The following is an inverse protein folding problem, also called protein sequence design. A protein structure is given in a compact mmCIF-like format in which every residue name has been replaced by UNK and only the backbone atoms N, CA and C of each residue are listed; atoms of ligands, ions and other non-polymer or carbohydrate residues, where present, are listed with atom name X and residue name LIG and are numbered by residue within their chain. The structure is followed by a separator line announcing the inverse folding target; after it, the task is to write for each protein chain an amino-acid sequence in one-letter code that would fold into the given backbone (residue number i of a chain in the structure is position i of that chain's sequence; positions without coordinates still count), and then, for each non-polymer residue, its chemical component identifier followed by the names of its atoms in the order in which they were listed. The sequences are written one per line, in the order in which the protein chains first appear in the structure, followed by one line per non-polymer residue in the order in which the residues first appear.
data_IF_721853220078
#
_entry.id   IF_721853220078
#
_cell.length_a   1.000
_cell.length_b   1.000
_cell.length_c   1.000
_cell.angle_alpha   90.00
_cell.angle_beta   90.00
_cell.angle_gamma   90.00
#
_symmetry.space_group_name_H-M   'P 1'
#
loop_
_entity.id
_entity.type
_entity.pdbx_description
1 polymer ?
#
# COMPACT_ATOMS: atom_id res chain seq x y z
N UNK A 1 -17.11 -15.34 -12.43
CA UNK A 1 -16.29 -13.92 -12.39
C UNK A 1 -16.32 -13.78 -10.50
N UNK A 2 -17.12 -14.85 -9.20
CA UNK A 2 -16.80 -13.69 -8.12
C UNK A 2 -15.71 -14.65 -6.67
N UNK A 3 -14.67 -15.36 -7.74
CA UNK A 3 -13.83 -16.14 -6.45
C UNK A 3 -12.64 -14.98 -6.60
N UNK A 4 -12.25 -14.63 -7.67
CA UNK A 4 -10.86 -13.94 -8.14
C UNK A 4 -11.60 -12.19 -6.95
N UNK A 5 -12.43 -11.79 -6.91
CA UNK A 5 -12.79 -10.41 -6.55
C UNK A 5 -12.90 -10.51 -5.16
N UNK A 6 -12.66 -11.87 -4.67
CA UNK A 6 -13.01 -11.86 -3.34
C UNK A 6 -11.53 -12.43 -2.61
N UNK A 7 -10.55 -12.54 -3.21
CA UNK A 7 -9.21 -13.40 -3.07
C UNK A 7 -7.65 -12.24 -3.48
N UNK A 8 -7.99 -11.70 -4.17
CA UNK A 8 -6.77 -10.78 -4.43
C UNK A 8 -7.50 -9.67 -5.16
N UNK A 9 -6.84 -8.31 -4.65
CA UNK A 9 -7.01 -7.11 -4.95
C UNK A 9 -6.81 -6.69 -6.35
N UNK A 10 -7.99 -5.90 -7.29
CA UNK A 10 -7.85 -5.63 -8.53
C UNK A 10 -6.77 -4.43 -8.89
N UNK A 11 -6.48 -3.59 -7.74
CA UNK A 11 -5.53 -2.75 -7.84
C UNK A 11 -3.94 -3.18 -7.99
N UNK A 12 -3.82 -3.63 -6.75
CA UNK A 12 -2.69 -3.61 -5.99
C UNK A 12 -1.93 -5.57 -6.23
N UNK A 13 -3.32 -6.55 -6.79
CA UNK A 13 -2.44 -7.62 -6.85
C UNK A 13 -2.53 -8.59 -5.43
N UNK A 14 -2.55 -7.84 -4.30
CA UNK A 14 -2.30 -8.49 -3.28
C UNK A 14 -3.11 -9.48 -2.87
N UNK A 15 -3.23 -9.82 -2.44
CA UNK A 15 -3.96 -11.37 -1.91
C UNK A 15 -4.59 -10.81 -0.47
N UNK A 16 -6.28 -11.24 -0.40
CA UNK A 16 -6.83 -11.22 0.91
C UNK A 16 -6.39 -11.79 2.09
N UNK A 17 -5.75 -12.63 2.70
CA UNK A 17 -5.36 -13.06 3.46
C UNK A 17 -4.27 -12.02 3.83
N UNK A 18 -3.37 -11.66 3.03
CA UNK A 18 -2.73 -10.22 3.85
C UNK A 18 -3.35 -9.17 4.43
N UNK A 19 -3.91 -8.61 4.12
CA UNK A 19 -5.39 -8.12 4.17
C UNK A 19 -6.06 -8.60 5.87
N UNK A 20 -6.00 -9.40 5.69
CA UNK A 20 -6.93 -10.21 6.72
C UNK A 20 -6.17 -10.70 8.15
N UNK A 21 -4.66 -10.73 8.05
CA UNK A 21 -3.82 -11.07 9.49
C UNK A 21 -3.06 -9.79 9.58
N UNK A 22 -2.43 -9.05 8.26
CA UNK A 22 -1.51 -7.82 8.33
C UNK A 22 -2.44 -6.46 8.22
N UNK A 23 -3.69 -6.28 7.52
CA UNK A 23 -4.54 -4.92 7.69
C UNK A 23 -5.32 -4.82 8.34
N UNK A 24 -6.26 -4.04 8.07
CA UNK A 24 -7.86 -4.13 8.71
C UNK A 24 -8.93 -5.09 7.82
N UNK A 25 -8.44 -6.04 7.12
CA UNK A 25 -9.56 -6.84 6.69
C UNK A 25 -9.81 -6.80 4.77
N UNK A 26 -9.51 -7.12 4.48
CA UNK A 26 -9.73 -7.34 2.93
C UNK A 26 -10.96 -5.99 2.03
N UNK A 27 -12.23 -6.49 3.06
CA UNK A 27 -13.34 -5.52 2.44
C UNK A 27 -12.94 -4.39 2.59
N UNK A 28 -12.87 -3.53 3.66
CA UNK A 28 -12.08 -2.43 4.01
C UNK A 28 -10.54 -2.57 3.18
N UNK A 29 -10.19 -3.17 2.62
CA UNK A 29 -9.02 -2.46 1.89
C UNK A 29 -9.94 -1.95 0.53
N UNK A 30 -10.52 -3.10 0.04
CA UNK A 30 -10.89 -2.81 -1.30
C UNK A 30 -11.98 -1.66 -1.61
N UNK A 31 -12.88 -1.53 -0.76
CA UNK A 31 -13.95 -0.56 -0.62
C UNK A 31 -13.32 1.19 -0.12
N UNK A 32 -12.62 1.19 0.81
CA UNK A 32 -12.29 2.54 1.16
C UNK A 32 -10.56 2.88 0.45
N UNK A 33 -9.84 2.08 0.42
CA UNK A 33 -7.91 2.33 -0.19
C UNK A 33 -7.99 2.06 -1.77
N UNK A 34 -8.82 0.71 -2.13
CA UNK A 34 -8.31 0.84 -3.46
C UNK A 34 -9.92 0.24 -4.14
N UNK A 35 -10.55 1.13 -3.92
CA UNK A 35 -11.77 1.52 -4.26
C UNK A 35 -11.58 1.39 -6.41
N UNK A 36 -12.12 0.11 -6.76
CA UNK A 36 -11.72 0.51 -8.49
C UNK A 36 -12.89 1.24 -9.39
N UNK A 37 -13.64 1.65 -8.89
CA UNK A 37 -14.61 2.50 -9.49
C UNK A 37 -14.15 4.12 -9.50
N UNK A 38 -13.42 4.55 -8.17
CA UNK A 38 -12.35 5.75 -7.67
C UNK A 38 -11.25 6.17 -8.52
N UNK A 39 -10.63 4.91 -9.65
CA UNK A 39 -9.59 4.72 -10.33
C UNK A 39 -10.23 5.38 -11.83
N UNK A 40 -11.59 4.25 -11.87
CA UNK A 40 -12.00 4.60 -13.31
C UNK A 40 -11.97 5.96 -13.44
N UNK A 41 -13.20 6.54 -12.66
CA UNK A 41 -13.71 7.90 -12.49
C UNK A 41 -12.64 9.03 -12.54
N UNK A 42 -11.51 8.61 -11.47
CA UNK A 42 -10.04 9.56 -11.92
C UNK A 42 -10.03 10.02 -13.03
N UNK A 43 -9.76 8.51 -14.05
CA UNK A 43 -9.67 8.68 -15.40
C UNK A 43 -10.19 10.15 -15.53
N UNK A 44 -11.86 9.20 -16.02
CA UNK A 44 -12.50 10.15 -17.02
C UNK A 44 -12.56 11.74 -16.35
N UNK A 45 -12.34 12.10 -15.00
CA UNK A 45 -12.39 13.21 -14.45
C UNK A 45 -10.91 14.33 -15.00
N UNK A 46 -9.91 13.07 -15.14
CA UNK A 46 -8.83 14.22 -15.86
C UNK A 46 -9.36 14.33 -17.31
N UNK A 47 -9.85 13.20 -18.20
CA UNK A 47 -10.20 13.56 -19.88
C UNK A 47 -10.89 14.42 -19.79
N UNK A 48 -12.06 14.91 -18.56
CA UNK A 48 -12.40 16.04 -18.74
C UNK A 48 -12.04 17.17 -18.05
N UNK A 49 -11.12 17.15 -17.40
CA UNK A 49 -10.64 18.40 -16.84
C UNK A 49 -9.73 19.21 -17.73
N UNK A 50 -9.39 20.38 -18.10
CA UNK A 50 -8.26 21.27 -19.10
C UNK A 50 -7.12 21.28 -18.17
N UNK A 51 -5.77 20.72 -19.29
CA UNK A 51 -4.57 20.55 -19.04
C UNK A 51 -3.75 21.59 -17.68
N UNK A 52 -4.34 22.99 -18.16
CA UNK A 52 -3.66 23.75 -17.17
C UNK A 52 -4.63 24.02 -16.00
N UNK A 53 -5.70 23.06 -15.54
CA UNK A 53 -6.51 23.32 -14.13
C UNK A 53 -5.79 21.95 -13.14
N UNK A 54 -4.62 20.79 -14.09
CA UNK A 54 -4.05 19.77 -13.52
C UNK A 54 -3.42 20.37 -11.99
N UNK A 55 -3.14 19.64 -10.70
CA UNK A 55 -2.54 19.63 -10.14
C UNK A 55 -1.35 18.82 -10.80
N UNK A 56 0.01 19.22 -10.22
CA UNK A 56 1.32 18.70 -10.63
C UNK A 56 1.49 16.97 -10.37
N UNK A 57 0.54 16.18 -9.48
CA UNK A 57 0.33 15.01 -9.37
C UNK A 57 -0.51 13.85 -10.51
N UNK A 58 -2.12 14.86 -10.83
CA UNK A 58 -2.87 14.86 -11.52
C UNK A 58 -1.89 14.68 -13.33
N UNK A 59 -1.01 15.92 -13.17
CA UNK A 59 -0.33 15.63 -14.45
C UNK A 59 0.51 14.98 -14.64
N UNK A 60 0.71 14.45 -13.92
CA UNK A 60 2.09 13.41 -13.98
C UNK A 60 1.01 11.59 -13.84
N UNK A 61 0.22 11.26 -13.38
CA UNK A 61 -0.37 10.38 -14.13
C UNK A 61 -1.58 10.48 -15.59
N UNK A 62 -1.70 11.58 -15.96
CA UNK A 62 -2.24 12.15 -17.15
C UNK A 62 -1.09 11.72 -18.03
N UNK A 63 0.20 11.97 -17.90
CA UNK A 63 1.49 11.86 -18.83
C UNK A 63 1.60 10.29 -19.19
N UNK A 64 1.35 9.57 -18.06
CA UNK A 64 1.44 7.88 -18.06
C UNK A 64 0.20 7.22 -18.61
N UNK A 65 -0.67 7.65 -18.12
CA UNK A 65 -2.11 7.47 -19.03
C UNK A 65 -1.98 7.42 -20.98
N UNK A 66 -1.42 8.96 -21.13
CA UNK A 66 -1.65 9.17 -22.05
C UNK A 66 -0.12 8.66 -23.38
N UNK A 67 0.66 7.85 -22.36
CA UNK A 67 1.70 7.31 -22.46
C UNK A 67 1.66 5.83 -22.93
N UNK A 68 0.54 4.93 -22.14
CA UNK A 68 0.15 3.51 -22.06
C UNK A 68 1.19 3.11 -21.37
N UNK A 69 0.88 4.09 -20.02
CA UNK A 69 2.05 3.62 -18.83
C UNK A 69 1.36 3.52 -17.71
N UNK A 70 0.96 2.68 -16.59
CA UNK A 70 0.47 1.83 -15.76
C UNK A 70 1.16 2.13 -14.14
N UNK A 71 2.31 2.87 -14.50
CA UNK A 71 3.31 2.80 -12.95
C UNK A 71 2.18 3.86 -11.95
N UNK A 72 1.22 3.86 -12.58
CA UNK A 72 0.76 4.60 -11.43
C UNK A 72 0.16 3.79 -10.40
N UNK A 73 -0.41 2.82 -10.68
CA UNK A 73 -1.21 1.39 -10.04
C UNK A 73 -0.17 1.06 -9.05
N UNK A 74 -0.52 0.98 -8.07
CA UNK A 74 0.29 0.46 -6.94
C UNK A 74 0.23 -0.70 -6.70
N UNK A 75 1.07 -1.27 -8.19
CA UNK A 75 1.23 -3.02 -7.82
C UNK A 75 1.95 -3.50 -7.45
N UNK A 76 1.50 -4.69 -6.42
CA UNK A 76 2.11 -5.45 -4.95
C UNK A 76 2.16 -4.24 -4.00
N UNK A 77 1.80 -3.38 -3.78
CA UNK A 77 2.16 -1.95 -2.93
C UNK A 77 1.06 -1.62 -2.01
N UNK A 78 0.88 -2.08 -0.60
CA UNK A 78 -0.44 -1.00 -0.13
C UNK A 78 0.28 -0.31 1.11
N UNK A 79 -0.75 0.72 1.01
CA UNK A 79 0.01 1.70 2.36
C UNK A 79 -0.16 0.73 3.76
N UNK A 80 -1.38 -0.06 3.95
CA UNK A 80 -1.80 -1.11 5.12
C UNK A 80 -0.61 -1.76 5.49
N UNK A 81 -0.29 -2.04 4.45
CA UNK A 81 0.70 -3.66 4.67
C UNK A 81 1.95 -2.98 4.78
N UNK A 82 2.75 -1.87 3.87
CA UNK A 82 3.69 -1.84 4.51
C UNK A 82 3.76 -0.95 5.86
N UNK A 83 2.95 -0.13 6.32
CA UNK A 83 2.95 0.05 7.71
C UNK A 83 2.98 -0.76 8.65
N UNK A 84 2.33 -2.10 8.55
CA UNK A 84 2.34 -3.48 9.31
C UNK A 84 3.61 -4.68 9.11
N UNK A 85 4.55 -4.12 8.15
CA UNK A 85 5.97 -4.40 7.85
C UNK A 85 6.74 -3.18 8.89
N UNK A 86 6.45 -2.02 8.74
CA UNK A 86 7.55 -0.98 9.64
C UNK A 86 7.20 -1.37 11.14
N UNK A 87 6.13 -1.39 11.19
CA UNK A 87 5.91 -1.67 12.76
C UNK A 87 6.33 -2.76 13.14
N UNK A 88 6.14 -4.26 12.60
CA UNK A 88 6.80 -5.75 12.98
C UNK A 88 8.36 -5.44 12.67
N UNK A 89 8.99 -4.42 11.72
CA UNK A 89 10.80 -4.06 11.95
C UNK A 89 11.00 -3.42 13.34
N UNK A 90 10.25 -2.31 13.50
CA UNK A 90 10.31 -1.76 14.87
C UNK A 90 10.48 -2.73 16.19
N UNK A 91 9.12 -3.31 16.06
CA UNK A 91 9.11 -4.40 17.06
C UNK A 91 10.53 -5.36 17.46
N UNK A 92 10.93 -5.76 16.64
CA UNK A 92 12.19 -6.68 16.23
C UNK A 92 13.19 -5.62 16.68
N UNK A 93 13.60 -5.26 16.51
CA UNK A 93 14.46 -3.94 16.65
C UNK A 93 14.75 -3.65 18.42
N UNK A 94 13.47 -3.10 19.16
CA UNK A 94 13.26 -3.21 20.10
C UNK A 94 13.66 -4.25 21.70
N UNK A 95 13.01 -5.15 20.77
CA UNK A 95 13.47 -6.58 21.15
C UNK A 95 14.94 -7.10 21.05
N UNK A 96 15.44 -6.68 19.52
CA UNK A 96 16.76 -7.09 19.76
C UNK A 96 18.21 -6.09 20.60
N UNK A 97 17.28 -4.44 20.52
CA UNK A 97 18.21 -3.91 21.93
C UNK A 97 18.35 -3.95 23.01
N UNK A 98 16.52 -4.78 23.51
CA UNK A 98 16.89 -5.52 25.12
C UNK A 98 17.98 -6.64 25.05
N UNK A 99 17.86 -7.16 24.49
CA UNK A 99 18.91 -8.65 24.40
C UNK A 99 20.40 -8.06 24.62
N UNK A 100 20.69 -7.10 23.53
CA UNK A 100 22.33 -6.29 23.25
C UNK A 100 22.34 -6.24 24.91
N UNK A 101 21.63 -5.16 25.18
CA UNK A 101 21.69 -4.18 26.87
C UNK A 101 22.04 -5.24 27.88
N UNK A 102 21.02 -6.37 27.76
CA UNK A 102 21.21 -7.26 28.91
C UNK A 102 22.46 -7.69 29.00
N UNK A 103 23.22 -8.42 27.62
CA UNK A 103 24.17 -9.02 27.51
C UNK A 103 25.21 -8.23 28.32
N UNK A 104 25.40 -6.78 27.13
CA UNK A 104 26.35 -6.18 27.96
C UNK A 104 26.72 -5.55 29.43
N UNK A 105 25.49 -5.65 30.01
CA UNK A 105 25.33 -5.20 31.31
C UNK A 105 25.66 -6.67 32.38
N UNK A 106 25.49 -7.51 31.68
CA UNK A 106 26.32 -9.23 31.98
C UNK A 106 27.77 -9.33 31.95
N UNK A 107 28.13 -9.01 30.78
CA UNK A 107 29.80 -9.11 30.51
C UNK A 107 30.43 -7.74 31.59
N UNK A 108 30.07 -6.70 31.99
CA UNK A 108 30.32 -5.86 33.15
C UNK A 108 30.36 -6.39 34.18
N UNK A 109 29.56 -6.79 34.63
CA UNK A 109 29.05 -7.64 35.73
C UNK A 109 30.51 -9.01 36.35
N UNK A 110 30.74 -9.51 35.79
CA UNK A 110 32.37 -10.68 35.57
C UNK A 110 32.88 -10.24 35.46
#
# INVERSE_FOLDING_TARGET
IDQDMTSVCFICSRNAYDFEHHGEGFEKHVKEEHNQWAYLFFILYLDETRFNDYTAIELYVWRLFENERLDYFPLNKSMTLEAAEDNREEAKLETLLSQVSYLVRKWKEE
#
